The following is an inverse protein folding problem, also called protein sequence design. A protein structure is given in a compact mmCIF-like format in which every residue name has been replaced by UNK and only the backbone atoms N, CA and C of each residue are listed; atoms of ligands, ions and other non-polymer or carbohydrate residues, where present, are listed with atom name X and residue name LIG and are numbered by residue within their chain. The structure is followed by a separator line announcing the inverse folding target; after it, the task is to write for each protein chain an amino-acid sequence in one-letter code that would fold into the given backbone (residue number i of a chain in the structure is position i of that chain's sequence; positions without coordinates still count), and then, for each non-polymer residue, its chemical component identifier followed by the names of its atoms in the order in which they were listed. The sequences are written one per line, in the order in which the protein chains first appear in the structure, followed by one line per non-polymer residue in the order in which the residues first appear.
data_IF_008842400380
#
_entry.id   IF_008842400380
#
_cell.length_a   1.000
_cell.length_b   1.000
_cell.length_c   1.000
_cell.angle_alpha   90.00
_cell.angle_beta   90.00
_cell.angle_gamma   90.00
#
_symmetry.space_group_name_H-M   'P 1'
#
loop_
_entity.id
_entity.type
_entity.pdbx_description
1 polymer ?
#
# COMPACT_ATOMS: atom_id res chain seq x y z
N UNK A 1 -2.77 -6.95 9.00
CA UNK A 1 -2.65 -7.97 7.61
C UNK A 1 -3.38 -6.94 6.66
N UNK A 2 -2.71 -7.08 5.34
CA UNK A 2 -3.18 -6.79 4.12
C UNK A 2 -4.58 -6.92 3.78
N UNK A 3 -5.45 -6.80 3.02
CA UNK A 3 -6.41 -7.88 2.33
C UNK A 3 -6.96 -7.54 0.83
N UNK A 4 -7.40 -8.04 0.25
CA UNK A 4 -7.92 -7.32 -1.09
C UNK A 4 -9.92 -8.52 -1.41
N UNK A 5 -10.24 -7.38 -1.94
CA UNK A 5 -11.80 -8.00 -2.27
C UNK A 5 -12.34 -7.27 -3.32
N UNK A 6 -13.27 -7.87 -3.86
CA UNK A 6 -14.10 -7.58 -5.04
C UNK A 6 -15.15 -7.03 -4.24
N UNK A 7 -15.50 -6.07 -5.52
CA UNK A 7 -16.50 -5.02 -5.89
C UNK A 7 -17.25 -5.10 -7.27
N UNK A 8 -17.73 -4.52 -7.88
CA UNK A 8 -18.54 -4.02 -8.68
C UNK A 8 -17.82 -3.58 -9.62
N UNK A 9 -16.88 -2.97 -9.03
CA UNK A 9 -16.27 -1.65 -10.07
C UNK A 9 -14.78 -2.05 -9.92
N UNK A 10 -14.04 -2.70 -9.35
CA UNK A 10 -12.55 -2.81 -8.76
C UNK A 10 -12.47 -3.94 -7.41
N UNK A 11 -10.78 -4.33 -7.43
CA UNK A 11 -10.59 -4.44 -6.18
C UNK A 11 -10.39 -3.71 -4.98
N UNK A 12 -10.95 -3.53 -3.73
CA UNK A 12 -10.39 -2.97 -2.65
C UNK A 12 -9.49 -3.77 -1.92
N UNK A 13 -8.38 -2.81 -1.79
CA UNK A 13 -7.33 -3.10 -1.15
C UNK A 13 -7.16 -2.73 0.07
N UNK A 14 -7.14 -3.37 1.61
CA UNK A 14 -6.68 -2.53 2.63
C UNK A 14 -6.00 -3.34 3.81
N UNK A 15 -5.37 -2.01 4.53
CA UNK A 15 -4.33 -2.60 5.60
C UNK A 15 -4.47 -1.79 6.46
N UNK A 16 -3.84 -3.07 7.84
CA UNK A 16 -3.82 -2.00 9.16
C UNK A 16 -2.40 -0.96 9.35
N UNK A 17 -2.49 0.04 9.00
CA UNK A 17 -1.47 1.37 9.59
C UNK A 17 -0.43 0.48 10.41
N UNK A 18 0.98 0.74 10.67
CA UNK A 18 1.62 0.14 11.02
C UNK A 18 2.20 1.35 12.34
N UNK A 19 2.09 1.10 13.43
CA UNK A 19 2.71 2.63 14.41
C UNK A 19 4.35 2.10 14.08
N UNK A 20 4.97 3.35 13.57
CA UNK A 20 6.39 3.01 13.71
C UNK A 20 7.13 3.29 15.29
N UNK A 21 7.82 2.06 15.36
CA UNK A 21 7.88 1.75 17.15
C UNK A 21 9.38 2.85 16.90
N UNK A 22 8.55 3.94 17.73
CA UNK A 22 9.69 4.86 18.13
C UNK A 22 9.07 5.26 19.47
N UNK A 23 9.15 4.16 20.46
CA UNK A 23 8.53 4.16 22.11
C UNK A 23 9.89 4.39 23.09
N UNK A 24 10.85 4.83 22.76
CA UNK A 24 11.64 4.71 23.62
C UNK A 24 12.96 5.96 23.86
N UNK A 25 12.84 7.30 23.10
CA UNK A 25 13.49 8.34 23.52
C UNK A 25 12.49 9.67 23.97
N UNK A 26 12.77 9.68 25.55
CA UNK A 26 12.68 10.76 25.94
C UNK A 26 13.30 11.92 25.87
N UNK A 27 13.71 12.40 24.57
CA UNK A 27 13.67 13.68 24.35
C UNK A 27 12.79 14.37 22.98
N UNK A 28 12.23 15.72 23.68
CA UNK A 28 11.38 16.16 22.62
C UNK A 28 12.71 17.18 21.64
N UNK A 29 13.09 16.09 20.70
CA UNK A 29 13.54 16.52 19.61
C UNK A 29 11.81 16.92 18.71
N UNK A 30 11.61 18.38 18.31
CA UNK A 30 10.43 18.69 17.42
C UNK A 30 10.37 17.66 16.79
N UNK A 31 9.40 16.97 16.72
CA UNK A 31 8.83 16.01 15.39
C UNK A 31 8.45 16.76 14.11
N UNK A 32 9.24 17.41 13.12
CA UNK A 32 9.06 18.20 11.86
C UNK A 32 7.46 17.97 11.33
N UNK A 33 6.68 18.90 11.39
CA UNK A 33 6.10 20.06 10.73
C UNK A 33 5.78 18.90 9.39
N UNK A 34 5.46 17.13 9.26
CA UNK A 34 5.46 16.68 8.83
C UNK A 34 4.97 15.06 8.86
N UNK A 35 5.81 14.49 9.92
CA UNK A 35 5.35 13.29 10.13
C UNK A 35 3.68 12.88 10.91
N UNK A 36 3.02 13.48 10.59
CA UNK A 36 1.44 12.87 10.67
C UNK A 36 0.90 12.56 9.49
N UNK A 37 1.33 13.39 8.55
CA UNK A 37 0.63 13.01 7.25
C UNK A 37 1.08 11.53 6.61
N UNK A 38 -0.47 10.63 6.68
CA UNK A 38 -0.38 9.19 6.30
C UNK A 38 -0.30 9.14 4.56
N UNK A 39 0.71 8.40 4.48
CA UNK A 39 1.08 8.56 2.84
C UNK A 39 1.78 7.04 2.72
N UNK A 40 0.90 5.87 1.72
CA UNK A 40 1.49 5.13 1.36
C UNK A 40 1.93 4.99 0.08
N UNK A 41 2.86 4.22 -0.48
CA UNK A 41 3.48 3.57 -2.47
C UNK A 41 2.77 2.24 -1.72
N UNK A 42 1.96 2.36 -3.28
CA UNK A 42 1.25 0.46 -3.11
C UNK A 42 2.05 0.43 -4.58
N UNK A 43 1.93 -0.74 -5.07
CA UNK A 43 2.48 -1.57 -5.96
C UNK A 43 1.89 -2.69 -6.27
N UNK A 44 1.17 -2.94 -7.61
CA UNK A 44 0.57 -4.19 -8.64
C UNK A 44 1.96 -4.90 -9.03
N UNK A 45 2.31 -6.47 -9.10
CA UNK A 45 3.53 -6.63 -9.73
C UNK A 45 2.57 -8.35 -10.07
N UNK A 46 3.53 -8.62 -10.87
CA UNK A 46 3.76 -10.05 -11.89
C UNK A 46 4.80 -10.86 -12.10
N UNK A 47 5.75 -11.69 -11.36
CA UNK A 47 6.64 -11.97 -11.82
C UNK A 47 7.68 -11.56 -10.66
N UNK A 48 7.55 -10.37 -9.93
CA UNK A 48 8.53 -9.29 -9.56
C UNK A 48 8.37 -8.43 -10.42
N UNK A 49 7.96 -7.94 -11.18
CA UNK A 49 8.00 -7.09 -12.39
C UNK A 49 6.87 -6.03 -11.77
N UNK A 50 6.63 -4.96 -11.42
CA UNK A 50 5.92 -3.64 -11.35
C UNK A 50 5.48 -3.26 -12.59
N UNK A 51 3.85 -3.52 -12.34
CA UNK A 51 2.59 -3.26 -13.41
C UNK A 51 2.13 -2.18 -13.28
N UNK A 52 1.89 -1.20 -12.08
CA UNK A 52 1.28 -0.34 -11.29
C UNK A 52 1.76 -0.09 -9.98
N UNK A 53 1.86 1.40 -9.68
CA UNK A 53 2.57 2.03 -8.73
C UNK A 53 1.34 3.49 -8.44
N UNK A 54 1.05 3.57 -7.48
CA UNK A 54 0.39 4.60 -7.07
C UNK A 54 0.36 5.13 -5.55
N UNK A 55 -0.04 6.50 -5.54
CA UNK A 55 -0.02 6.52 -4.06
C UNK A 55 -0.88 6.96 -3.20
N UNK A 56 -1.35 6.63 -1.92
CA UNK A 56 -2.44 7.12 -1.28
C UNK A 56 -2.18 7.33 -0.21
N UNK A 57 -3.13 8.06 0.38
CA UNK A 57 -3.24 8.98 1.91
C UNK A 57 -4.27 8.34 3.29
N UNK A 58 -3.95 7.34 2.50
CA UNK A 58 -5.10 6.09 3.34
C UNK A 58 -4.60 4.56 3.29
N UNK A 59 -4.90 3.88 4.28
CA UNK A 59 -4.64 2.41 4.71
C UNK A 59 -5.10 1.52 4.00
N UNK A 60 -6.24 2.12 2.37
CA UNK A 60 -6.83 1.41 1.70
C UNK A 60 -6.12 2.14 -0.04
N UNK A 61 -6.44 1.67 -0.97
CA UNK A 61 -6.44 1.52 -2.38
C UNK A 61 -7.13 0.71 -2.88
N UNK A 62 -7.91 1.52 -3.97
CA UNK A 62 -9.07 1.20 -5.11
C UNK A 62 -8.46 0.65 -6.48
N UNK A 63 -7.96 -0.20 -6.79
CA UNK A 63 -7.69 -0.78 -8.19
C UNK A 63 -8.73 -1.09 -8.63
N UNK A 64 -9.33 -0.42 -10.18
CA UNK A 64 -10.27 -0.74 -11.00
C UNK A 64 -10.19 -1.63 -12.13
N UNK A 65 -11.24 -1.89 -12.12
CA UNK A 65 -11.80 -3.01 -13.08
C UNK A 65 -10.81 -2.86 -14.58
N UNK A 66 -10.71 -1.64 -14.87
CA UNK A 66 -10.74 -1.25 -15.47
C UNK A 66 -8.92 -1.19 -16.06
N UNK A 67 -8.30 -1.18 -15.05
CA UNK A 67 -6.83 -0.90 -14.39
C UNK A 67 -6.26 -2.03 -14.68
N UNK A 68 -6.97 -3.25 -13.71
CA UNK A 68 -6.81 -4.37 -13.61
C UNK A 68 -6.88 -5.52 -15.09
N UNK A 69 -7.89 -4.94 -15.88
CA UNK A 69 -7.70 -5.95 -17.39
C UNK A 69 -6.44 -4.87 -18.41
N UNK A 70 -6.25 -3.53 -17.86
CA UNK A 70 -5.12 -2.98 -18.55
C UNK A 70 -3.60 -3.98 -18.56
N UNK A 71 -3.90 -3.77 -16.96
CA UNK A 71 -2.11 -5.12 -16.72
C UNK A 71 -1.92 -6.13 -16.46
N UNK A 72 -3.34 -6.81 -16.75
CA UNK A 72 -3.61 -8.18 -16.88
C UNK A 72 -3.93 -8.99 -17.67
N UNK A 73 -4.51 -8.05 -18.39
CA UNK A 73 -6.02 -8.62 -19.98
C UNK A 73 -6.81 -9.49 -19.04
N UNK A 74 -6.84 -9.82 -17.79
CA UNK A 74 -8.57 -10.81 -17.70
C UNK A 74 -8.59 -9.87 -15.98
N UNK A 75 -9.56 -10.56 -15.43
CA UNK A 75 -9.96 -10.32 -13.92
C UNK A 75 -8.93 -11.21 -13.15
N UNK A 76 -8.64 -10.88 -11.93
CA UNK A 76 -7.49 -11.65 -11.33
C UNK A 76 -8.26 -12.16 -10.19
N UNK A 77 -7.85 -13.26 -9.62
CA UNK A 77 -8.34 -13.72 -8.63
C UNK A 77 -7.63 -13.74 -6.95
N UNK A 78 -6.09 -13.24 -7.04
CA UNK A 78 -4.71 -12.83 -6.25
C UNK A 78 -3.77 -12.22 -7.35
N UNK A 79 -3.43 -11.34 -6.17
CA UNK A 79 -2.74 -9.85 -6.71
C UNK A 79 -1.47 -9.82 -5.81
N UNK A 80 -0.15 -10.26 -6.71
CA UNK A 80 1.42 -9.74 -5.35
C UNK A 80 1.32 -8.25 -5.61
N UNK A 81 1.02 -7.76 -3.97
CA UNK A 81 1.56 -6.42 -3.66
C UNK A 81 2.55 -5.82 -2.89
N UNK A 82 3.17 -4.71 -2.89
CA UNK A 82 3.95 -4.04 -2.35
C UNK A 82 3.12 -2.75 -1.76
N UNK A 83 3.38 -2.54 -0.23
CA UNK A 83 3.36 -1.53 0.52
C UNK A 83 3.92 -0.87 1.16
N UNK A 84 4.49 0.37 0.97
CA UNK A 84 5.04 0.83 1.48
C UNK A 84 5.23 2.57 2.23
N UNK A 85 4.66 2.31 3.52
CA UNK A 85 4.56 3.68 4.26
C UNK A 85 5.17 5.11 3.93
N UNK A 86 4.96 5.76 3.14
CA UNK A 86 6.03 7.09 3.07
C UNK A 86 5.95 8.18 4.22
N UNK A 87 7.83 8.64 4.88
CA UNK A 87 7.58 9.19 5.94
C UNK A 87 8.22 11.02 4.55
N UNK A 88 8.13 11.77 5.71
CA UNK A 88 8.31 13.27 5.48
C UNK A 88 9.76 13.06 5.54
N UNK A 89 10.28 12.82 6.63
CA UNK A 89 11.98 13.11 6.89
C UNK A 89 12.46 11.91 6.28
N UNK A 90 11.90 10.71 5.80
CA UNK A 90 12.95 9.16 5.75
C UNK A 90 12.88 8.85 4.30
N UNK A 91 11.61 9.25 3.47
CA UNK A 91 10.82 8.65 2.02
C UNK A 91 10.35 7.30 2.49
N UNK A 92 10.23 6.32 1.64
CA UNK A 92 9.96 5.11 1.89
C UNK A 92 10.46 4.35 2.51
N UNK A 93 9.65 3.97 4.01
CA UNK A 93 10.03 2.65 4.77
C UNK A 93 9.99 1.91 4.42
N UNK A 94 9.53 0.77 5.60
CA UNK A 94 10.37 -0.75 5.23
C UNK A 94 8.51 -1.35 4.48
N UNK A 95 8.76 -2.15 3.70
CA UNK A 95 8.01 -2.52 2.77
C UNK A 95 7.14 -3.78 3.20
N UNK A 96 5.94 -4.18 2.93
CA UNK A 96 5.24 -5.01 3.09
C UNK A 96 5.28 -5.69 1.48
N UNK A 97 5.55 -6.80 1.43
CA UNK A 97 5.48 -7.62 0.03
C UNK A 97 4.16 -8.69 0.34
N UNK A 98 3.60 -9.36 -0.63
CA UNK A 98 2.83 -10.28 -0.08
C UNK A 98 1.59 -10.67 -1.81
N UNK A 99 1.28 -12.13 -1.70
CA UNK A 99 0.05 -12.19 -2.07
C UNK A 99 -0.96 -12.43 -1.63
N UNK A 100 -2.28 -11.71 -2.36
CA UNK A 100 -3.51 -11.44 -1.61
C UNK A 100 -3.87 -12.17 -2.53
N UNK A 101 -4.84 -13.16 -1.86
CA UNK A 101 -6.50 -13.75 -2.84
C UNK A 101 -7.35 -12.84 -2.71
N UNK A 102 -8.04 -12.41 -4.12
CA UNK A 102 -9.18 -11.64 -3.75
C UNK A 102 -10.44 -12.40 -3.57
N UNK A 103 -10.82 -11.85 -2.20
CA UNK A 103 -12.26 -12.28 -2.16
C UNK A 103 -13.49 -11.54 -2.57
#
# INVERSE_FOLDING_TARGET
HARARRAAGGITIDWIRRSRIDADSWDLAEVPLGEEVERYDVAVRLGGVVLRRQTTDRAAWFYPNAEELADFGAAQAEIEIVIAQISAAVGRGQEYLGRLPIR
#
